data_IF_751303994198
#
_entry.id   IF_751303994198
#
_cell.length_a   1.000
_cell.length_b   1.000
_cell.length_c   1.000
_cell.angle_alpha   90.00
_cell.angle_beta   90.00
_cell.angle_gamma   90.00
#
_symmetry.space_group_name_H-M   'P 1'
#
loop_
_entity.id
_entity.type
_entity.pdbx_description
1 polymer ?
#
# COMPACT_ATOMS: atom_id res chain seq x y z
N UNK A 1 12.88 24.19 52.78
CA UNK A 1 13.53 22.79 52.22
C UNK A 1 14.14 23.02 51.16
N UNK A 2 15.40 23.12 50.79
CA UNK A 2 16.01 22.40 49.61
C UNK A 2 15.92 21.32 49.14
N UNK A 3 16.07 21.27 47.78
CA UNK A 3 15.78 19.71 47.02
C UNK A 3 17.23 19.52 47.80
N UNK A 4 17.71 17.83 47.50
CA UNK A 4 18.62 17.37 48.28
C UNK A 4 19.81 16.95 47.45
N UNK A 5 19.16 17.21 46.17
CA UNK A 5 19.68 16.95 44.75
C UNK A 5 20.11 18.02 43.89
N UNK A 6 21.36 18.24 43.12
CA UNK A 6 22.15 19.15 43.01
C UNK A 6 21.28 19.41 41.51
N UNK A 7 21.34 20.53 41.17
CA UNK A 7 20.51 21.08 39.77
C UNK A 7 21.82 21.28 39.14
N UNK A 8 21.53 21.31 37.61
CA UNK A 8 22.47 22.00 36.51
C UNK A 8 22.52 23.30 36.89
N UNK A 9 23.53 24.46 36.71
CA UNK A 9 22.85 25.68 36.46
C UNK A 9 22.77 25.92 34.95
N UNK A 10 21.56 26.31 34.46
CA UNK A 10 21.10 26.71 33.41
C UNK A 10 21.63 28.78 32.94
N UNK A 11 21.97 29.18 33.79
CA UNK A 11 22.80 30.75 33.44
C UNK A 11 23.77 30.54 32.76
N UNK A 12 24.84 29.04 32.65
CA UNK A 12 26.02 28.73 32.42
C UNK A 12 25.70 28.43 30.78
N UNK A 13 24.55 28.36 30.10
CA UNK A 13 24.21 27.90 29.37
C UNK A 13 24.28 29.05 27.62
N UNK A 14 25.41 28.34 26.92
CA UNK A 14 25.80 29.22 25.45
C UNK A 14 24.42 29.52 24.60
N UNK A 15 23.76 30.44 24.38
CA UNK A 15 23.09 30.81 23.06
C UNK A 15 23.97 31.18 21.32
N UNK A 16 23.17 31.01 20.24
CA UNK A 16 23.98 30.99 19.49
C UNK A 16 23.06 32.19 18.26
N UNK A 17 23.68 33.01 17.72
CA UNK A 17 22.39 33.91 16.91
C UNK A 17 22.15 32.93 15.43
N UNK A 18 20.92 33.24 15.26
CA UNK A 18 20.14 32.53 14.03
C UNK A 18 20.93 32.81 12.92
N UNK A 19 21.59 33.59 12.75
CA UNK A 19 22.74 34.03 11.45
C UNK A 19 23.37 33.08 11.39
N UNK A 20 24.23 32.57 12.40
CA UNK A 20 24.96 31.21 12.35
C UNK A 20 24.81 29.86 12.81
N UNK A 21 23.43 29.62 12.49
CA UNK A 21 22.78 28.48 12.61
C UNK A 21 22.17 27.95 10.64
N UNK A 22 22.36 27.08 10.40
CA UNK A 22 21.70 26.79 9.10
C UNK A 22 20.21 26.04 9.14
N UNK A 23 19.50 27.25 9.12
CA UNK A 23 17.97 27.58 8.63
C UNK A 23 17.31 26.56 7.46
N UNK A 24 16.86 25.03 7.60
CA UNK A 24 16.16 24.45 6.72
C UNK A 24 14.53 24.66 5.86
N UNK A 25 14.09 25.32 5.98
CA UNK A 25 12.90 26.41 5.87
C UNK A 25 13.34 28.17 5.60
N UNK A 26 12.15 28.30 4.44
CA UNK A 26 12.24 29.57 4.13
C UNK A 26 10.81 30.29 3.35
N UNK A 27 11.02 31.27 3.43
CA UNK A 27 9.21 31.53 3.22
C UNK A 27 8.77 31.09 1.69
N UNK A 28 9.33 31.19 1.04
CA UNK A 28 9.38 30.53 -0.57
C UNK A 28 8.81 29.54 -0.44
N UNK A 29 9.14 28.37 0.41
CA UNK A 29 8.20 27.26 0.28
C UNK A 29 6.59 26.98 1.40
N UNK A 30 6.45 28.01 1.73
CA UNK A 30 4.91 28.42 2.02
C UNK A 30 4.02 28.13 1.78
N UNK A 31 2.80 27.79 1.82
CA UNK A 31 1.80 27.51 1.44
C UNK A 31 1.19 29.01 1.10
N UNK A 32 0.67 29.33 -0.29
CA UNK A 32 -0.21 30.27 -0.86
C UNK A 32 -1.81 30.13 -0.59
N UNK A 33 -2.47 31.65 0.09
CA UNK A 33 -4.39 31.76 0.16
C UNK A 33 -4.64 31.29 -1.08
N UNK A 34 -5.74 30.00 -0.90
CA UNK A 34 -6.27 29.82 -1.88
C UNK A 34 -7.90 30.09 -1.45
N UNK A 35 -8.60 30.74 -3.10
CA UNK A 35 -9.91 30.94 -3.02
C UNK A 35 -10.76 29.94 -4.00
N UNK A 36 -11.68 29.13 -3.51
CA UNK A 36 -12.30 27.99 -4.18
C UNK A 36 -13.24 28.76 -5.35
N UNK A 37 -13.44 30.10 -5.08
CA UNK A 37 -14.76 31.09 -5.69
C UNK A 37 -14.01 31.41 -7.53
N UNK A 38 -12.88 31.33 -6.93
CA UNK A 38 -11.64 32.15 -8.32
C UNK A 38 -11.03 31.63 -8.98
N UNK A 39 -10.19 30.62 -8.24
CA UNK A 39 -9.75 29.68 -8.34
C UNK A 39 -9.61 27.96 -8.79
N UNK A 40 -8.57 27.19 -9.83
CA UNK A 40 -9.06 26.20 -10.02
C UNK A 40 -8.09 24.95 -8.86
N UNK A 41 -8.29 23.71 -8.86
CA UNK A 41 -7.96 22.67 -8.81
C UNK A 41 -6.36 22.48 -8.73
N UNK A 42 -5.82 22.95 -10.31
CA UNK A 42 -4.32 23.12 -10.50
C UNK A 42 -3.95 24.02 -9.41
N UNK A 43 -4.67 25.62 -9.24
CA UNK A 43 -3.83 26.28 -8.52
C UNK A 43 -4.19 26.31 -6.98
N UNK A 44 -4.92 25.25 -6.74
CA UNK A 44 -5.07 24.63 -5.25
C UNK A 44 -3.81 24.25 -5.20
N UNK A 45 -3.75 22.69 -5.86
CA UNK A 45 -1.98 21.82 -5.89
C UNK A 45 -0.89 22.91 -5.88
N UNK A 46 -1.06 24.20 -6.58
CA UNK A 46 0.02 25.14 -6.53
C UNK A 46 0.07 25.77 -5.67
N UNK A 47 -0.79 25.98 -4.49
CA UNK A 47 -0.97 26.80 -3.29
C UNK A 47 -0.61 26.09 -2.13
N UNK A 48 -0.56 24.58 -2.09
CA UNK A 48 0.69 23.61 -1.33
C UNK A 48 1.75 23.77 -0.65
N UNK A 49 2.28 23.70 0.47
CA UNK A 49 3.45 24.43 0.32
C UNK A 49 4.78 23.60 0.06
N UNK A 50 6.28 23.88 -0.11
CA UNK A 50 7.05 23.04 -1.01
C UNK A 50 8.00 22.19 0.20
N UNK A 51 7.58 21.68 0.66
CA UNK A 51 8.12 21.26 1.69
C UNK A 51 7.13 19.85 2.36
N UNK A 52 8.52 18.87 2.59
CA UNK A 52 8.00 17.57 3.06
C UNK A 52 6.92 16.82 2.13
N UNK A 53 6.03 16.41 2.90
CA UNK A 53 4.82 15.16 1.78
C UNK A 53 4.14 15.90 0.83
N UNK A 54 4.08 17.32 0.86
CA UNK A 54 3.48 18.06 -0.09
C UNK A 54 4.46 17.91 -1.33
N UNK A 55 5.94 18.37 -0.83
CA UNK A 55 6.27 18.41 -2.32
C UNK A 55 6.79 16.96 -2.94
N UNK A 56 6.65 15.59 -2.03
CA UNK A 56 6.86 14.75 -2.70
C UNK A 56 5.63 14.31 -3.54
N UNK A 57 4.55 14.20 -2.74
CA UNK A 57 3.08 14.31 -3.75
C UNK A 57 3.20 14.96 -5.22
N UNK A 58 3.62 15.99 -5.04
CA UNK A 58 3.69 17.10 -6.24
C UNK A 58 4.60 15.85 -7.21
N UNK A 59 5.73 15.71 -6.57
CA UNK A 59 6.70 15.00 -7.85
C UNK A 59 6.39 13.82 -8.11
N UNK A 60 5.84 13.00 -7.10
CA UNK A 60 5.07 11.37 -7.68
C UNK A 60 4.13 11.70 -8.77
N UNK A 61 3.21 12.85 -8.61
CA UNK A 61 2.68 12.82 -9.15
C UNK A 61 2.79 13.54 -10.89
N UNK A 62 4.03 14.39 -11.08
CA UNK A 62 4.85 14.59 -12.18
C UNK A 62 5.60 13.26 -12.91
N UNK A 63 5.82 12.22 -12.09
CA UNK A 63 6.51 11.21 -12.16
C UNK A 63 5.12 10.28 -13.14
N UNK A 64 4.41 10.03 -12.43
CA UNK A 64 3.05 9.24 -12.99
C UNK A 64 2.94 10.35 -13.85
N UNK A 65 2.59 11.14 -14.28
CA UNK A 65 2.05 11.45 -15.32
C UNK A 65 2.88 11.69 -16.36
N UNK A 66 4.00 12.27 -16.54
CA UNK A 66 5.55 11.94 -16.93
C UNK A 66 5.59 10.03 -17.64
N UNK A 67 5.52 9.68 -16.93
CA UNK A 67 5.48 7.90 -17.60
C UNK A 67 4.62 7.68 -18.34
N UNK A 68 3.15 8.12 -18.16
CA UNK A 68 2.05 8.21 -18.57
C UNK A 68 2.28 8.75 -20.27
N UNK A 69 2.55 9.72 -20.35
CA UNK A 69 3.13 10.42 -21.27
C UNK A 69 4.14 10.06 -22.36
N UNK A 70 4.93 9.32 -22.00
CA UNK A 70 5.54 8.21 -22.24
C UNK A 70 5.29 7.33 -22.52
N UNK A 71 4.67 6.81 -22.28
CA UNK A 71 3.67 5.33 -22.54
C UNK A 71 4.64 4.47 -21.52
N UNK A 72 5.21 4.79 -20.34
CA UNK A 72 6.13 3.99 -19.84
C UNK A 72 4.79 3.02 -18.50
N UNK A 73 6.08 1.90 -17.98
CA UNK A 73 4.88 1.05 -16.83
C UNK A 73 4.38 1.97 -15.53
N UNK A 74 3.18 2.29 -14.75
CA UNK A 74 2.50 2.27 -13.99
C UNK A 74 2.29 1.04 -13.57
N UNK A 75 2.75 0.57 -12.35
CA UNK A 75 2.61 -0.94 -11.36
C UNK A 75 1.61 -0.09 -9.87
N UNK A 76 0.48 -0.79 -10.04
CA UNK A 76 0.02 -0.65 -8.94
C UNK A 76 -0.32 -1.63 -8.16
N UNK A 77 0.18 -1.83 -6.74
CA UNK A 77 0.69 -3.13 -5.49
C UNK A 77 -0.39 -2.37 -4.89
N UNK A 78 -1.91 -3.34 -4.75
CA UNK A 78 -2.79 -3.21 -3.84
C UNK A 78 -3.14 -4.05 -2.75
N UNK A 79 -3.56 -3.44 -1.63
CA UNK A 79 -4.02 -4.69 -0.74
C UNK A 79 -5.81 -4.19 -0.42
N UNK A 80 -6.52 -5.20 0.42
CA UNK A 80 -7.98 -5.14 0.56
C UNK A 80 -8.77 -3.61 1.11
N UNK A 81 -7.90 -3.46 1.75
CA UNK A 81 -8.92 -1.69 1.90
C UNK A 81 -9.32 -0.90 1.04
N UNK A 82 -8.31 -1.28 0.07
CA UNK A 82 -8.54 -0.44 -0.98
C UNK A 82 -9.71 -0.25 -2.03
N UNK A 83 -10.43 -1.69 -2.60
CA UNK A 83 -11.57 -2.17 -3.12
C UNK A 83 -12.41 -2.40 -1.54
N UNK A 84 -12.24 -2.29 -0.21
CA UNK A 84 -13.45 -2.39 0.28
C UNK A 84 -14.33 -1.14 1.09
N UNK A 85 -13.31 0.17 0.48
CA UNK A 85 -13.72 1.34 1.15
C UNK A 85 -14.50 2.53 -0.12
N UNK A 86 -14.58 1.71 -1.58
CA UNK A 86 -14.96 1.86 -3.25
C UNK A 86 -14.11 2.15 -3.69
N UNK A 87 -13.04 2.58 -3.52
CA UNK A 87 -11.86 2.80 -4.68
C UNK A 87 -12.22 2.24 -6.19
N UNK A 88 -12.46 1.14 -6.28
CA UNK A 88 -12.40 0.16 -7.12
C UNK A 88 -12.60 1.31 -9.06
N UNK A 89 -13.92 1.83 -8.62
CA UNK A 89 -13.75 2.85 -10.02
C UNK A 89 -12.72 4.14 -10.42
N UNK A 90 -12.09 4.56 -9.18
CA UNK A 90 -10.90 5.17 -9.43
C UNK A 90 -10.05 4.31 -10.10
N UNK A 91 -9.75 3.29 -9.98
CA UNK A 91 -8.41 2.12 -10.51
C UNK A 91 -8.81 1.69 -11.83
N UNK A 92 -10.30 1.45 -12.08
CA UNK A 92 -10.52 1.40 -12.92
C UNK A 92 -10.45 2.73 -14.34
N UNK A 93 -10.76 4.14 -13.93
CA UNK A 93 -10.39 5.27 -14.56
C UNK A 93 -9.18 5.47 -15.24
N UNK A 94 -8.53 4.90 -14.05
CA UNK A 94 -6.61 5.33 -14.29
C UNK A 94 -6.73 4.06 -15.50
N UNK A 95 -7.01 2.88 -15.91
CA UNK A 95 -7.09 1.72 -16.40
C UNK A 95 -7.57 2.35 -17.98
N UNK A 96 -8.73 2.77 -17.83
CA UNK A 96 -9.45 3.37 -18.96
C UNK A 96 -8.51 4.37 -19.84
N UNK A 97 -8.25 5.39 -19.09
CA UNK A 97 -7.21 6.60 -19.10
C UNK A 97 -5.87 5.92 -20.20
N UNK A 98 -5.21 4.68 -19.44
CA UNK A 98 -4.05 4.10 -20.29
C UNK A 98 -2.78 4.42 -19.08
N UNK A 99 -3.49 4.86 -17.80
CA UNK A 99 -2.27 5.80 -16.85
C UNK A 99 -2.00 4.36 -16.01
N UNK A 100 -2.59 3.51 -15.50
CA UNK A 100 -2.31 1.87 -15.32
C UNK A 100 -2.28 0.76 -16.10
N UNK A 101 -1.35 0.40 -15.72
CA UNK A 101 -0.61 -0.50 -16.87
C UNK A 101 -0.85 -2.36 -15.91
N UNK A 102 -0.53 -2.24 -15.06
CA UNK A 102 -0.79 -3.68 -14.25
C UNK A 102 -1.38 -3.30 -13.00
N UNK A 103 -1.81 -4.17 -12.11
CA UNK A 103 -2.26 -4.37 -10.74
C UNK A 103 -2.16 -5.68 -10.21
N UNK A 104 -0.96 -5.33 -9.14
CA UNK A 104 -1.03 -6.62 -8.18
C UNK A 104 -1.61 -6.42 -7.22
N UNK A 105 -2.08 -7.42 -6.43
CA UNK A 105 -2.79 -7.84 -4.94
C UNK A 105 -2.63 -8.45 -4.00
N UNK A 106 -3.01 -8.97 -3.08
CA UNK A 106 -3.14 -10.01 -1.86
C UNK A 106 -4.76 -10.34 -1.88
N UNK A 107 -4.94 -11.89 -2.23
CA UNK A 107 -6.11 -12.66 -2.14
C UNK A 107 -7.21 -11.97 -1.29
N UNK A 108 -6.83 -11.37 -0.56
CA UNK A 108 -8.36 -10.52 0.38
C UNK A 108 -8.57 -9.38 -0.79
N UNK A 109 -7.96 -9.12 -1.25
CA UNK A 109 -8.02 -7.71 -1.96
C UNK A 109 -9.30 -8.72 -3.50
N UNK A 110 -9.13 -9.23 -4.16
CA UNK A 110 -9.92 -10.16 -4.97
C UNK A 110 -11.16 -10.64 -4.38
N UNK A 111 -11.52 -11.31 -2.58
CA UNK A 111 -12.48 -11.79 -2.23
C UNK A 111 -13.69 -10.24 -2.23
N UNK A 112 -13.09 -8.49 -1.85
CA UNK A 112 -14.08 -7.92 -2.07
C UNK A 112 -14.42 -7.40 -3.40
N UNK A 113 -13.41 -7.65 -4.56
CA UNK A 113 -13.88 -7.13 -5.85
C UNK A 113 -15.07 -8.34 -6.33
N UNK A 114 -14.68 -9.28 -6.50
CA UNK A 114 -15.71 -10.45 -6.30
C UNK A 114 -17.01 -10.08 -5.69
N UNK A 115 -17.13 -10.27 -4.08
CA UNK A 115 -18.02 -9.94 -3.77
C UNK A 115 -18.88 -8.53 -4.08
N UNK A 116 -18.06 -7.42 -4.39
CA UNK A 116 -18.97 -6.05 -5.16
C UNK A 116 -19.48 -6.54 -6.18
N UNK A 117 -18.68 -7.34 -6.92
CA UNK A 117 -19.15 -7.23 -8.57
C UNK A 117 -20.40 -8.33 -8.65
N UNK A 118 -20.81 -9.46 -7.49
CA UNK A 118 -21.68 -10.05 -7.71
C UNK A 118 -22.67 -9.82 -6.78
N UNK A 119 -22.09 -9.07 -5.71
CA UNK A 119 -23.46 -9.01 -4.73
C UNK A 119 -23.97 -7.81 -4.58
N UNK A 120 -22.95 -6.72 -5.05
CA UNK A 120 -23.22 -5.07 -4.74
C UNK A 120 -22.79 -4.94 -3.13
N UNK A 121 -22.09 -5.68 -2.41
CA UNK A 121 -21.62 -5.25 -1.16
C UNK A 121 -20.48 -6.49 -0.68
N UNK A 122 -19.93 -5.71 0.48
CA UNK A 122 -18.51 -7.01 1.31
C UNK A 122 -18.09 -6.37 2.39
N UNK A 123 -17.66 -6.82 3.14
CA UNK A 123 -16.89 -6.68 4.30
C UNK A 123 -18.21 -7.00 5.83
N UNK A 124 -17.97 -8.33 5.83
CA UNK A 124 -18.97 -8.92 6.66
C UNK A 124 -18.36 -7.90 8.36
N UNK A 125 -19.14 -7.83 9.57
CA UNK A 125 -18.99 -7.41 11.00
C UNK A 125 -18.24 -9.07 11.72
N UNK A 126 -16.84 -8.43 11.67
CA UNK A 126 -15.62 -9.55 11.79
C UNK A 126 -15.76 -9.87 13.45
N UNK A 127 -15.97 -8.97 14.27
CA UNK A 127 -15.88 -8.83 15.77
C UNK A 127 -17.37 -9.82 16.11
N UNK A 128 -18.00 -9.83 15.91
CA UNK A 128 -19.62 -10.81 15.96
C UNK A 128 -19.20 -12.11 15.08
N UNK A 129 -18.89 -11.93 14.30
CA UNK A 129 -18.71 -13.91 13.53
C UNK A 129 -17.89 -14.36 13.86
N UNK A 130 -16.65 -13.75 14.46
CA UNK A 130 -15.69 -14.90 14.85
C UNK A 130 -16.17 -15.28 16.43
N UNK A 131 -17.15 -14.75 16.73
CA UNK A 131 -17.44 -15.35 18.32
C UNK A 131 -18.37 -16.98 17.78
N UNK A 132 -18.89 -16.76 16.78
CA UNK A 132 -19.90 -18.00 16.36
C UNK A 132 -19.82 -19.09 15.39
N UNK A 133 -18.10 -18.97 15.00
CA UNK A 133 -17.60 -19.26 14.01
C UNK A 133 -17.86 -18.91 12.81
N UNK A 134 -18.80 -18.23 12.14
CA UNK A 134 -19.55 -17.85 10.77
C UNK A 134 -18.72 -16.54 10.13
N UNK A 135 -17.40 -16.12 10.93
CA UNK A 135 -16.88 -15.18 10.33
C UNK A 135 -15.98 -16.00 8.59
N UNK A 136 -16.30 -15.44 7.79
CA UNK A 136 -15.79 -15.78 6.39
C UNK A 136 -16.26 -17.02 6.01
N UNK A 137 -17.66 -17.34 5.92
CA UNK A 137 -18.59 -19.02 5.71
C UNK A 137 -19.01 -18.43 4.49
N UNK A 138 -19.13 -17.27 4.03
CA UNK A 138 -20.41 -17.47 2.72
C UNK A 138 -19.91 -18.60 2.04
N UNK A 139 -20.81 -18.89 1.24
CA UNK A 139 -20.71 -20.32 0.79
C UNK A 139 -20.08 -19.64 -0.98
N UNK A 140 -21.29 -18.49 -1.37
CA UNK A 140 -21.40 -18.37 -2.98
C UNK A 140 -20.48 -17.62 -2.90
N UNK A 141 -19.23 -16.66 -2.15
CA UNK A 141 -17.82 -16.02 -2.27
C UNK A 141 -16.83 -17.41 -2.23
N UNK A 142 -17.00 -18.25 -1.72
CA UNK A 142 -15.55 -19.72 -1.64
C UNK A 142 -15.76 -20.35 -2.73
N UNK A 143 -17.02 -20.74 -2.74
CA UNK A 143 -17.71 -21.74 -4.35
C UNK A 143 -17.46 -21.05 -5.56
N UNK A 144 -17.73 -19.34 -5.62
CA UNK A 144 -17.15 -18.79 -6.73
C UNK A 144 -15.50 -18.54 -7.04
N UNK A 145 -15.12 -18.14 -6.07
CA UNK A 145 -13.22 -18.14 -5.82
C UNK A 145 -13.04 -19.55 -6.15
N UNK A 146 -12.96 -20.52 -5.76
CA UNK A 146 -12.16 -21.84 -5.21
C UNK A 146 -12.80 -22.71 -6.83
N UNK A 147 -13.42 -22.85 -7.24
CA UNK A 147 -14.22 -23.61 -8.45
C UNK A 147 -13.81 -22.89 -9.63
N UNK A 148 -13.90 -21.14 -9.84
CA UNK A 148 -13.28 -20.78 -10.79
C UNK A 148 -11.84 -20.98 -10.83
N UNK A 149 -11.23 -21.25 -9.49
CA UNK A 149 -9.78 -21.32 -9.92
C UNK A 149 -9.27 -22.99 -10.24
N UNK A 150 -10.30 -23.54 -9.64
CA UNK A 150 -10.38 -24.93 -10.11
C UNK A 150 -10.65 -25.68 -11.39
N UNK A 151 -11.38 -24.50 -11.83
CA UNK A 151 -12.06 -24.78 -13.40
C UNK A 151 -11.03 -24.43 -14.38
N UNK A 152 -10.18 -23.37 -14.07
CA UNK A 152 -8.93 -22.64 -14.60
C UNK A 152 -7.63 -23.03 -15.03
N UNK A 153 -7.21 -23.59 -13.88
CA UNK A 153 -6.16 -24.17 -13.47
C UNK A 153 -6.21 -25.50 -14.30
N UNK A 154 -6.99 -26.52 -14.45
CA UNK A 154 -7.20 -27.65 -15.39
C UNK A 154 -7.15 -27.64 -16.57
N UNK A 155 -7.87 -26.17 -16.95
CA UNK A 155 -8.37 -26.00 -18.23
C UNK A 155 -7.39 -24.68 -19.25
N UNK A 156 -6.74 -24.26 -18.39
CA UNK A 156 -6.30 -22.74 -18.92
C UNK A 156 -4.52 -22.91 -18.54
N UNK A 157 -3.62 -21.69 -19.07
CA UNK A 157 -2.70 -21.11 -18.36
C UNK A 157 -2.84 -19.58 -17.98
N UNK A 158 -4.49 -19.40 -17.38
CA UNK A 158 -4.69 -18.29 -16.87
C UNK A 158 -4.28 -18.19 -15.15
N UNK A 159 -3.68 -17.14 -15.32
CA UNK A 159 -3.14 -16.54 -13.56
C UNK A 159 -4.57 -16.49 -12.76
N UNK A 160 -4.50 -16.32 -11.31
CA UNK A 160 -5.51 -15.84 -10.53
C UNK A 160 -6.80 -14.99 -10.92
N UNK A 161 -5.90 -13.14 -10.66
CA UNK A 161 -6.59 -12.66 -11.19
C UNK A 161 -7.49 -12.97 -12.85
N UNK A 162 -6.08 -12.84 -14.06
CA UNK A 162 -7.14 -13.01 -14.79
C UNK A 162 -8.54 -14.28 -15.32
N UNK A 163 -8.39 -15.37 -14.36
CA UNK A 163 -9.29 -16.12 -14.60
C UNK A 163 -10.71 -15.73 -13.20
N UNK A 164 -10.45 -15.10 -12.66
CA UNK A 164 -11.40 -14.08 -11.59
C UNK A 164 -12.45 -13.18 -12.36
N UNK A 165 -11.28 -12.27 -12.96
CA UNK A 165 -11.94 -11.47 -14.00
C UNK A 165 -12.66 -11.61 -15.50
N UNK A 166 -12.26 -13.15 -16.06
CA UNK A 166 -12.88 -13.89 -16.88
C UNK A 166 -13.98 -13.95 -16.46
N UNK A 167 -13.87 -15.12 -15.38
CA UNK A 167 -15.63 -15.71 -14.71
C UNK A 167 -16.16 -14.60 -14.77
N UNK A 168 -16.10 -13.43 -14.01
CA UNK A 168 -16.60 -12.58 -13.45
C UNK A 168 -17.41 -11.78 -14.78
N UNK A 169 -16.95 -11.69 -15.97
CA UNK A 169 -17.48 -11.17 -17.06
C UNK A 169 -18.42 -12.28 -17.77
N UNK A 170 -17.94 -13.64 -17.39
CA UNK A 170 -19.03 -14.86 -18.68
C UNK A 170 -20.20 -15.16 -17.92
N UNK A 171 -20.26 -14.84 -16.56
CA UNK A 171 -21.21 -14.96 -15.59
C UNK A 171 -22.49 -13.48 -15.81
N UNK A 172 -21.95 -13.05 -16.33
CA UNK A 172 -22.41 -11.48 -16.08
C UNK A 172 -22.81 -10.89 -15.10
N UNK A 173 -21.43 -10.67 -13.63
CA UNK A 173 -21.52 -10.15 -13.10
C UNK A 173 -22.61 -8.86 -12.94
N UNK A 174 -23.79 -9.06 -11.72
CA UNK A 174 -24.71 -7.81 -12.05
C UNK A 174 -24.24 -6.23 -11.64
N UNK A 175 -22.75 -6.05 -10.94
CA UNK A 175 -22.32 -5.46 -10.77
C UNK A 175 -20.43 -5.05 -11.18
N UNK A 176 -20.67 -6.19 -12.61
CA UNK A 176 -18.70 -5.95 -12.86
C UNK A 176 -18.40 -4.43 -13.44
N UNK A 177 -19.11 -3.65 -13.66
CA UNK A 177 -18.66 -2.27 -13.69
C UNK A 177 -17.56 -1.51 -12.61
N UNK A 178 -17.71 -2.31 -11.76
CA UNK A 178 -17.34 -1.64 -10.17
C UNK A 178 -16.55 -2.83 -9.87
N UNK A 179 -16.06 -3.60 -10.78
CA UNK A 179 -14.93 -4.59 -10.21
C UNK A 179 -13.12 -4.54 -10.87
N UNK A 180 -12.36 -4.34 -11.07
CA UNK A 180 -11.20 -4.12 -10.71
C UNK A 180 -10.70 -5.12 -11.80
N UNK A 181 -11.33 -6.77 -11.34
CA UNK A 181 -11.14 -8.00 -12.12
C UNK A 181 -11.05 -8.15 -13.10
N UNK A 182 -13.13 -7.83 -13.66
CA UNK A 182 -13.67 -7.69 -14.60
C UNK A 182 -13.08 -6.86 -15.76
N UNK A 183 -12.91 -5.79 -15.47
CA UNK A 183 -12.54 -4.32 -16.25
C UNK A 183 -10.86 -4.61 -16.63
N UNK A 184 -10.75 -4.63 -15.80
CA UNK A 184 -9.04 -5.01 -16.39
C UNK A 184 -8.53 -5.94 -17.58
N UNK A 185 -9.40 -7.42 -17.00
CA UNK A 185 -9.49 -8.33 -18.19
C UNK A 185 -9.95 -7.91 -19.67
N UNK A 186 -11.31 -7.33 -19.48
CA UNK A 186 -11.69 -6.60 -20.70
C UNK A 186 -10.70 -5.32 -21.06
N UNK A 187 -10.37 -4.59 -20.52
CA UNK A 187 -9.15 -3.89 -20.48
C UNK A 187 -7.47 -4.40 -21.38
N UNK A 188 -7.55 -5.55 -21.10
CA UNK A 188 -6.26 -6.39 -21.52
C UNK A 188 -4.85 -5.72 -20.40
N UNK A 189 -5.36 -5.06 -19.24
CA UNK A 189 -4.97 -5.11 -18.27
C UNK A 189 -4.29 -6.21 -17.21
N UNK A 190 -2.99 -6.68 -17.13
CA UNK A 190 -2.47 -7.58 -16.35
C UNK A 190 -3.11 -7.27 -14.56
N UNK A 191 -4.24 -8.43 -14.26
CA UNK A 191 -4.28 -8.32 -12.91
C UNK A 191 -3.39 -9.55 -12.34
N UNK A 192 -3.15 -9.68 -11.50
CA UNK A 192 -2.38 -10.77 -10.31
C UNK A 192 -3.12 -10.66 -8.81
N UNK A 193 -3.14 -11.52 -8.85
CA UNK A 193 -3.64 -12.09 -7.31
C UNK A 193 -2.36 -13.32 -6.91
N UNK A 194 -1.68 -12.53 -5.45
CA UNK A 194 -1.19 -12.95 -4.86
C UNK A 194 -1.68 -13.83 -2.86
N UNK A 195 -1.82 -15.26 -3.08
CA UNK A 195 -2.63 -15.46 -1.72
C UNK A 195 -1.70 -16.18 -0.90
N UNK A 196 -1.80 -15.97 0.10
CA UNK A 196 -1.20 -15.97 1.87
C UNK A 196 -1.84 -17.63 2.12
N UNK A 197 -1.55 -18.41 2.53
CA UNK A 197 -2.78 -19.34 2.49
C UNK A 197 -3.02 -19.19 4.25
N UNK A 198 -4.18 -19.61 4.22
CA UNK A 198 -5.22 -19.24 5.54
C UNK A 198 -5.07 -17.79 6.01
N UNK A 199 -4.89 -16.87 5.25
CA UNK A 199 -5.39 -15.73 5.78
C UNK A 199 -6.03 -15.03 4.82
N UNK A 200 -6.89 -15.61 4.01
CA UNK A 200 -8.21 -15.47 3.34
C UNK A 200 -9.48 -16.54 3.95
N UNK A 201 -10.82 -15.51 3.92
CA UNK A 201 -11.87 -16.02 3.91
C UNK A 201 -12.10 -17.46 3.10
N UNK A 202 -11.94 -17.38 1.88
CA UNK A 202 -11.91 -17.97 1.10
C UNK A 202 -11.30 -19.61 1.27
N UNK A 203 -10.17 -19.67 2.37
CA UNK A 203 -8.91 -21.04 2.31
C UNK A 203 -9.73 -22.17 3.42
N UNK A 204 -10.43 -21.32 4.16
CA UNK A 204 -11.19 -22.38 5.48
C UNK A 204 -11.97 -22.83 5.26
N UNK A 205 -12.88 -22.86 3.56
CA UNK A 205 -13.71 -23.53 3.57
C UNK A 205 -13.80 -24.83 2.29
N UNK A 206 -14.34 -25.88 2.61
CA UNK A 206 -14.64 -27.21 1.62
C UNK A 206 -14.01 -27.53 0.16
N UNK A 207 -14.11 -26.25 -0.50
CA UNK A 207 -13.89 -26.01 -1.64
C UNK A 207 -12.59 -25.97 -2.16
N UNK A 208 -11.84 -25.41 -0.81
CA UNK A 208 -10.45 -24.86 -0.98
C UNK A 208 -9.37 -25.91 -1.60
N UNK A 209 -8.90 -25.64 -2.38
CA UNK A 209 -7.58 -27.32 -2.17
C UNK A 209 -6.24 -25.89 -3.20
N UNK A 210 -5.37 -26.27 -2.39
CA UNK A 210 -4.14 -25.78 -1.40
C UNK A 210 -3.22 -25.76 -2.88
N UNK A 211 -3.59 -26.97 -3.51
CA UNK A 211 -2.55 -27.15 -5.04
C UNK A 211 -2.73 -26.20 -5.62
N UNK A 212 -4.12 -26.00 -6.17
CA UNK A 212 -4.97 -24.98 -7.12
C UNK A 212 -4.61 -23.59 -6.62
N UNK A 213 -5.05 -23.15 -5.45
CA UNK A 213 -4.71 -21.41 -5.28
C UNK A 213 -3.16 -21.45 -5.51
N UNK A 214 -2.44 -22.58 -4.66
CA UNK A 214 -0.98 -22.38 -4.84
C UNK A 214 -0.23 -22.32 -6.45
N UNK A 215 -0.85 -23.07 -7.08
CA UNK A 215 -0.52 -22.65 -8.92
C UNK A 215 -0.90 -21.81 -9.26
N UNK A 216 -2.35 -21.09 -8.86
CA UNK A 216 -2.81 -20.25 -9.57
C UNK A 216 -1.96 -18.88 -9.05
N UNK A 217 -1.70 -18.56 -8.12
CA UNK A 217 -0.89 -17.74 -7.49
C UNK A 217 0.66 -17.73 -7.75
N UNK A 218 1.30 -18.69 -7.57
CA UNK A 218 2.52 -19.22 -8.89
C UNK A 218 2.37 -18.45 -10.16
N UNK A 219 1.30 -18.78 -10.69
CA UNK A 219 1.58 -18.14 -12.62
C UNK A 219 1.21 -17.03 -12.43
N UNK A 220 0.17 -16.10 -11.67
CA UNK A 220 0.25 -14.48 -11.14
C UNK A 220 1.67 -13.71 -10.81
N UNK A 221 2.57 -14.40 -9.74
CA UNK A 221 3.71 -14.65 -9.61
C UNK A 221 4.64 -14.26 -11.02
N UNK A 222 4.83 -15.10 -11.76
CA UNK A 222 5.70 -14.82 -13.29
C UNK A 222 5.13 -14.22 -13.71
N UNK A 223 3.68 -13.94 -14.13
CA UNK A 223 3.14 -12.63 -14.83
C UNK A 223 3.31 -11.74 -13.70
N UNK A 224 3.45 -11.48 -13.01
CA UNK A 224 4.45 -10.14 -12.28
C UNK A 224 6.02 -10.03 -12.78
N UNK A 225 6.30 -11.11 -12.51
CA UNK A 225 7.66 -11.01 -12.93
C UNK A 225 7.64 -10.53 -14.36
N UNK A 226 7.14 -11.18 -15.37
CA UNK A 226 7.28 -10.56 -17.05
C UNK A 226 6.85 -9.01 -16.80
N UNK A 227 5.50 -8.63 -16.52
CA UNK A 227 5.44 -7.54 -16.16
C UNK A 227 6.54 -5.81 -16.09
N UNK A 228 7.47 -6.58 -15.08
CA UNK A 228 8.18 -5.89 -14.05
C UNK A 228 9.57 -6.10 -15.05
N UNK A 229 9.79 -6.92 -15.87
CA UNK A 229 11.24 -6.86 -17.07
C UNK A 229 10.85 -5.83 -17.75
N UNK A 230 9.55 -4.78 -17.57
CA UNK A 230 9.60 -3.24 -18.70
C UNK A 230 9.76 -2.12 -17.80
N UNK A 231 10.22 -2.80 -16.79
CA UNK A 231 10.83 -1.17 -15.72
C UNK A 231 11.36 -0.27 -16.38
N UNK A 232 11.95 0.74 -16.10
CA UNK A 232 13.17 2.21 -16.31
C UNK A 232 12.93 3.34 -15.89
N UNK A 233 13.70 3.74 -15.47
CA UNK A 233 14.26 5.02 -15.32
C UNK A 233 12.54 6.09 -15.39
N UNK A 234 12.20 5.86 -16.08
CA UNK A 234 10.73 6.48 -16.25
C UNK A 234 9.13 5.79 -15.81
N UNK A 235 9.83 4.73 -15.09
CA UNK A 235 8.80 3.86 -14.85
C UNK A 235 8.11 4.28 -13.63
N UNK A 236 7.11 3.76 -12.61
CA UNK A 236 6.49 4.11 -11.65
C UNK A 236 6.03 2.59 -11.15
N UNK A 237 6.44 2.01 -9.52
CA UNK A 237 5.53 1.46 -8.94
C UNK A 237 4.80 1.92 -7.53
N UNK A 238 3.91 1.99 -7.22
CA UNK A 238 2.95 2.35 -5.91
C UNK A 238 2.65 1.40 -5.17
N UNK A 239 2.83 1.10 -4.04
CA UNK A 239 2.25 0.21 -3.14
C UNK A 239 1.09 0.94 -2.23
N UNK A 240 -0.03 0.77 -2.45
CA UNK A 240 -1.43 0.92 -1.75
C UNK A 240 -2.07 0.38 -1.11
N UNK A 241 -1.56 0.77 0.82
CA UNK A 241 -2.66 -0.22 1.42
C UNK A 241 -2.25 -1.57 1.84
N UNK A 242 -0.94 -1.94 1.22
CA UNK A 242 -0.23 -3.47 1.60
C UNK A 242 0.69 -3.49 2.40
N UNK A 243 0.83 -3.88 3.60
CA UNK A 243 1.68 -3.92 4.70
C UNK A 243 2.94 -5.21 4.62
N UNK A 244 2.42 -5.90 3.87
CA UNK A 244 3.40 -7.36 3.89
C UNK A 244 3.71 -8.00 2.65
N UNK A 245 2.30 -8.39 2.33
CA UNK A 245 2.41 -9.61 0.92
C UNK A 245 2.63 -8.72 -0.23
N UNK A 246 1.96 -7.84 -0.25
CA UNK A 246 2.70 -6.79 -1.95
C UNK A 246 4.13 -6.24 -2.03
N UNK A 247 4.84 -6.09 -0.82
CA UNK A 247 5.83 -5.22 -0.14
C UNK A 247 6.89 -6.88 -1.03
N UNK A 248 6.42 -7.77 0.22
CA UNK A 248 7.68 -8.53 -0.14
C UNK A 248 7.39 -9.62 -1.55
N UNK A 249 6.24 -9.68 -1.72
CA UNK A 249 6.36 -10.17 -3.31
C UNK A 249 7.07 -9.35 -4.42
N UNK A 250 6.51 -8.46 -4.39
CA UNK A 250 7.93 -7.40 -5.22
C UNK A 250 8.96 -7.59 -5.19
N UNK A 251 9.42 -7.63 -3.91
CA UNK A 251 10.87 -7.50 -3.97
C UNK A 251 11.67 -9.00 -4.39
N UNK A 252 10.58 -10.12 -4.47
CA UNK A 252 11.02 -11.41 -4.92
C UNK A 252 10.80 -11.25 -6.58
N UNK A 253 10.09 -10.50 -6.80
CA UNK A 253 9.36 -10.55 -8.42
C UNK A 253 10.84 -9.63 -8.92
N UNK A 254 10.55 -8.58 -8.58
CA UNK A 254 12.17 -7.64 -9.00
C UNK A 254 13.34 -8.76 -9.21
N UNK A 255 13.83 -9.20 -7.65
CA UNK A 255 15.15 -10.04 -7.81
C UNK A 255 15.12 -10.74 -8.66
N UNK A 256 14.15 -11.77 -9.87
CA UNK A 256 14.02 -12.71 -10.67
C UNK A 256 13.94 -11.64 -11.87
N UNK A 257 13.54 -10.68 -11.76
CA UNK A 257 13.69 -9.95 -12.82
C UNK A 257 15.03 -9.20 -13.91
N UNK A 258 15.48 -9.12 -11.98
CA UNK A 258 17.29 -8.58 -12.38
C UNK A 258 18.35 -9.47 -12.49
N UNK A 259 17.89 -10.88 -11.47
CA UNK A 259 18.55 -11.96 -12.05
C UNK A 259 18.37 -12.38 -13.60
N UNK A 260 17.41 -12.39 -14.08
CA UNK A 260 17.39 -12.55 -15.58
C UNK A 260 18.23 -11.51 -16.39
N UNK A 261 18.88 -10.81 -16.24
CA UNK A 261 19.43 -9.88 -16.67
C UNK A 261 18.84 -8.71 -17.40
N UNK A 262 17.66 -8.62 -17.07
CA UNK A 262 16.78 -7.23 -17.12
C UNK A 262 17.11 -5.97 -16.56
N UNK A 263 17.02 -4.66 -17.29
CA UNK A 263 17.36 -3.64 -17.03
C UNK A 263 16.59 -2.59 -15.52
N UNK A 264 16.05 -3.15 -14.90
CA UNK A 264 14.86 -2.86 -13.84
C UNK A 264 15.41 -1.75 -12.79
N UNK A 265 16.06 -0.71 -13.28
CA UNK A 265 16.55 0.27 -12.28
C UNK A 265 16.07 1.94 -12.78
N UNK A 266 16.42 2.46 -11.65
CA UNK A 266 15.91 4.00 -11.87
C UNK A 266 14.63 4.54 -11.58
N UNK A 267 14.13 3.42 -11.91
CA UNK A 267 12.57 3.91 -11.60
C UNK A 267 11.90 4.06 -10.03
N UNK A 268 11.18 4.84 -10.40
CA UNK A 268 10.42 5.98 -9.03
C UNK A 268 9.12 4.81 -8.28
N UNK A 269 9.35 4.54 -7.15
CA UNK A 269 8.48 3.86 -6.13
C UNK A 269 7.89 4.61 -4.98
N UNK A 270 6.60 4.59 -4.71
CA UNK A 270 5.92 5.34 -3.47
C UNK A 270 5.33 4.19 -2.51
N UNK A 271 4.78 4.75 -1.28
CA UNK A 271 4.11 3.86 -0.56
C UNK A 271 2.97 4.47 0.00
N UNK A 272 1.35 4.55 0.07
CA UNK A 272 0.50 5.14 0.69
C UNK A 272 -0.31 4.10 1.48
N UNK A 273 0.37 3.07 2.37
CA UNK A 273 -0.19 2.10 3.35
C UNK A 273 -0.03 3.32 4.61
N UNK A 274 -1.08 3.07 5.64
CA UNK A 274 -1.60 3.86 6.71
C UNK A 274 -0.43 3.67 7.87
N UNK A 275 -0.07 2.50 7.65
CA UNK A 275 1.02 2.34 9.19
C UNK A 275 2.52 2.84 8.52
N UNK A 276 2.48 4.12 9.46
CA UNK A 276 3.82 4.76 9.48
C UNK A 276 3.79 5.78 10.61
N UNK A 277 4.73 5.31 11.82
CA UNK A 277 5.25 5.95 12.50
C UNK A 277 6.31 6.46 11.89
N UNK A 278 6.41 7.01 10.65
CA UNK A 278 7.55 7.74 10.10
C UNK A 278 8.28 9.03 11.16
N UNK A 279 7.08 9.70 11.50
CA UNK A 279 7.62 10.75 12.16
C UNK A 279 8.77 10.24 14.02
N UNK A 280 8.32 9.67 14.62
CA UNK A 280 8.77 9.61 15.56
C UNK A 280 10.16 8.73 15.26
N UNK A 281 9.81 7.94 14.51
CA UNK A 281 10.82 7.18 13.66
C UNK A 281 12.21 7.90 13.34
N UNK A 282 11.82 8.80 12.68
CA UNK A 282 12.90 9.58 11.86
C UNK A 282 13.08 10.80 12.45
N UNK A 283 12.37 11.66 13.66
CA UNK A 283 12.33 12.72 14.22
C UNK A 283 12.96 13.09 15.54
N UNK A 284 12.63 11.65 15.69
CA UNK A 284 13.06 11.66 17.54
C UNK A 284 13.85 10.58 18.15
N UNK A 285 14.09 8.84 17.08
CA UNK A 285 14.58 8.06 17.05
C UNK A 285 16.30 8.45 16.70
N UNK A 286 15.90 9.16 15.02
CA UNK A 286 16.79 8.78 14.20
C UNK A 286 18.06 9.83 13.73
N UNK A 287 17.62 11.31 13.92
CA UNK A 287 17.59 12.49 13.31
C UNK A 287 18.46 13.02 14.32
N UNK A 288 17.74 13.20 15.64
CA UNK A 288 18.77 13.62 16.75
C UNK A 288 20.17 13.17 16.90
N UNK A 289 20.07 11.99 16.87
CA UNK A 289 21.34 11.08 17.04
C UNK A 289 22.14 10.59 16.22
N UNK A 290 22.11 11.32 15.38
CA UNK A 290 22.99 11.13 13.66
C UNK A 290 24.92 11.94 13.77
N UNK A 291 24.75 12.37 14.93
CA UNK A 291 25.83 13.61 15.06
C UNK A 291 26.40 13.03 16.57
N UNK A 292 25.85 11.39 17.04
CA UNK A 292 26.80 10.94 18.21
C UNK A 292 25.68 10.84 19.60
N UNK A 293 25.17 9.77 20.08
CA UNK A 293 24.39 9.14 20.98
C UNK A 293 23.54 8.33 20.51
N UNK A 294 22.57 7.81 20.99
CA UNK A 294 21.68 6.47 20.78
C UNK A 294 20.19 6.67 21.14
N UNK A 295 19.25 6.06 19.67
CA UNK A 295 17.85 6.44 20.15
C UNK A 295 17.40 5.21 20.20
N UNK A 296 16.25 5.35 20.93
CA UNK A 296 15.93 3.96 21.34
C UNK A 296 14.12 4.29 20.91
N UNK A 297 13.37 3.45 20.42
CA UNK A 297 11.92 3.52 20.08
C UNK A 297 11.44 2.00 21.03
N UNK A 298 10.62 2.43 22.24
CA UNK A 298 9.93 1.46 23.05
C UNK A 298 8.39 1.69 22.90
N UNK A 299 7.57 0.40 22.66
CA UNK A 299 6.26 0.78 22.90
C UNK A 299 5.78 -0.08 22.91
N UNK A 300 4.46 -0.01 24.12
CA UNK A 300 4.23 -0.39 24.32
C UNK A 300 2.90 0.75 25.46
N UNK A 301 1.78 0.55 26.43
CA UNK A 301 1.12 1.06 27.10
C UNK A 301 1.25 1.94 27.69
N UNK A 302 1.13 3.34 28.04
CA UNK A 302 1.84 4.45 28.64
C UNK A 302 1.91 3.88 30.13
N UNK A 303 0.31 4.00 30.51
CA UNK A 303 0.20 3.32 31.92
C UNK A 303 0.94 2.53 32.60
N UNK A 304 1.67 1.82 31.76
CA UNK A 304 2.40 0.52 31.95
C UNK A 304 3.92 1.19 32.05
N UNK A 305 4.23 1.80 30.68
CA UNK A 305 5.88 2.17 30.19
C UNK A 305 5.73 3.29 30.87
N UNK A 306 5.45 4.15 31.40
CA UNK A 306 6.08 5.43 32.18
C UNK A 306 5.65 5.50 33.41
N UNK A 307 5.07 4.47 33.76
CA UNK A 307 5.54 4.84 35.42
C UNK A 307 7.05 3.50 35.79
N UNK A 308 7.08 2.65 35.16
CA UNK A 308 8.56 1.70 35.13
C UNK A 308 9.88 2.14 34.99
N UNK A 309 9.39 3.60 33.66
CA UNK A 309 10.59 4.28 33.31
C UNK A 309 10.95 5.50 34.53
N UNK A 310 10.08 6.17 34.70
CA UNK A 310 10.13 7.24 36.27
C UNK A 310 10.65 6.15 37.33
N UNK A 311 10.10 5.00 37.40
CA UNK A 311 10.88 4.22 39.03
C UNK A 311 12.09 3.57 38.58
N UNK A 312 12.73 3.55 37.68
CA UNK A 312 13.74 3.00 37.24
C UNK A 312 14.34 4.33 37.32
N UNK A 313 14.31 5.47 36.89
CA UNK A 313 14.67 6.89 36.84
C UNK A 313 15.57 6.94 38.36
N UNK A 314 14.72 7.00 39.26
CA UNK A 314 14.06 6.79 40.56
C UNK A 314 14.67 6.17 41.35
N UNK A 315 15.21 4.70 41.21
CA UNK A 315 16.45 4.12 42.02
C UNK A 315 17.42 4.41 41.51
N UNK A 316 17.72 5.39 40.45
CA UNK A 316 19.51 5.17 39.88
C UNK A 316 19.83 6.67 40.24
N UNK A 317 18.77 7.15 40.98
CA UNK A 317 19.01 8.89 41.50
C UNK A 317 19.02 8.83 43.23
#
# INVERSE_FOLDING_TARGET
>A
MKSKYEKIDLTKVRTISIKNRKSKVNTAEFAKVFDPKTQSFIEFIDSLPEILVAKDLKILVDKIVNAYRKNKLVVFLIGAHVIKVGLAPLLIELGKMGVLKALAMNSATAIHDVETALFGQTSEDVAENIMDGSFGMAKETGDFINLTLEHYCKNSDLGYGEALGKQLNDVDAPNKDYSVLANFYNLNIPVTVHAAIGTDIVHQQPTMNGSVTGEMSFRDFKILCNVLTKLDDESVVVNVGSAVIMPEVFLKALTVVRNLGFNAFGFTTANFDMIRHYRPTVNVVQRPTQGGGQGFMITGHHEIMIPLLVAMIKSKI
#
